data_IF_891335922152
#
_entry.id   IF_891335922152
#
_cell.length_a   1.000
_cell.length_b   1.000
_cell.length_c   1.000
_cell.angle_alpha   90.00
_cell.angle_beta   90.00
_cell.angle_gamma   90.00
#
_symmetry.space_group_name_H-M   'P 1'
#
loop_
_entity.id
_entity.type
_entity.pdbx_description
1 polymer ?
#
# COMPACT_ATOMS: atom_id res chain seq x y z
N UNK A 1 -4.46 26.43 0.29
CA UNK A 1 -4.88 26.57 1.80
C UNK A 1 -4.47 24.85 2.20
N UNK A 2 -4.56 25.29 3.35
CA UNK A 2 -4.30 23.36 4.32
C UNK A 2 -5.56 22.71 3.97
N UNK A 3 -5.47 21.36 3.78
CA UNK A 3 -6.07 20.49 3.48
C UNK A 3 -7.51 20.50 5.10
N UNK A 4 -6.79 20.47 6.13
CA UNK A 4 -8.06 20.48 7.26
C UNK A 4 -8.64 22.16 7.00
N UNK A 5 -8.43 22.99 6.59
CA UNK A 5 -8.64 23.82 6.57
C UNK A 5 -10.48 23.96 5.25
N UNK A 6 -10.08 23.27 4.32
CA UNK A 6 -10.88 22.65 3.14
C UNK A 6 -11.60 21.66 4.03
N UNK A 7 -11.62 20.72 4.47
CA UNK A 7 -12.52 19.22 5.30
C UNK A 7 -13.34 20.15 6.50
N UNK A 8 -12.18 21.17 6.69
CA UNK A 8 -13.83 22.05 8.28
C UNK A 8 -14.06 22.85 7.60
N UNK A 9 -13.85 23.48 6.24
CA UNK A 9 -15.19 24.59 5.47
C UNK A 9 -16.54 23.91 4.96
N UNK A 10 -16.28 22.52 4.58
CA UNK A 10 -17.29 21.88 4.79
C UNK A 10 -18.24 21.07 5.82
N UNK A 11 -18.25 21.00 6.98
CA UNK A 11 -18.81 20.87 7.86
C UNK A 11 -20.24 20.69 8.09
N UNK A 12 -20.38 21.64 7.32
CA UNK A 12 -22.11 22.19 7.06
C UNK A 12 -22.38 21.33 5.96
N UNK A 13 -22.02 20.89 5.26
CA UNK A 13 -22.70 20.31 3.87
C UNK A 13 -22.25 19.14 3.99
N UNK A 14 -21.24 18.88 4.56
CA UNK A 14 -20.81 17.12 4.88
C UNK A 14 -20.51 16.88 6.06
N UNK A 15 -21.37 16.61 6.98
CA UNK A 15 -21.48 16.32 8.33
C UNK A 15 -20.53 14.82 9.04
N UNK A 16 -21.25 14.25 8.04
CA UNK A 16 -20.82 12.63 7.73
C UNK A 16 -19.03 12.40 7.18
N UNK A 17 -18.53 13.16 6.73
CA UNK A 17 -16.85 13.65 6.81
C UNK A 17 -16.09 14.32 7.15
N UNK A 18 -17.13 14.94 8.25
CA UNK A 18 -15.83 15.63 9.38
C UNK A 18 -15.93 14.81 10.44
N UNK A 19 -17.50 13.46 10.39
CA UNK A 19 -17.56 12.91 11.71
C UNK A 19 -16.17 11.75 11.41
N UNK A 20 -16.49 11.13 9.86
CA UNK A 20 -15.42 10.29 9.66
C UNK A 20 -14.19 10.71 10.31
N UNK A 21 -13.53 11.83 9.91
CA UNK A 21 -12.27 12.44 9.77
C UNK A 21 -11.88 12.24 10.88
N UNK A 22 -12.63 13.17 11.95
CA UNK A 22 -12.39 12.92 13.60
C UNK A 22 -12.25 11.53 14.45
N UNK A 23 -13.00 10.82 13.93
CA UNK A 23 -13.68 9.01 14.19
C UNK A 23 -12.10 8.51 14.28
N UNK A 24 -11.66 8.90 12.53
CA UNK A 24 -9.73 8.22 12.10
C UNK A 24 -8.84 8.88 12.68
N UNK A 25 -8.90 10.55 12.95
CA UNK A 25 -7.69 11.16 14.03
C UNK A 25 -8.02 10.57 15.39
N UNK A 26 -8.90 10.63 15.71
CA UNK A 26 -8.94 10.13 17.38
C UNK A 26 -8.48 8.73 17.39
N UNK A 27 -8.45 7.64 16.69
CA UNK A 27 -8.49 6.47 16.58
C UNK A 27 -7.21 6.33 16.21
N UNK A 28 -6.05 6.99 15.26
CA UNK A 28 -5.00 6.92 15.19
C UNK A 28 -4.41 7.81 16.46
N UNK A 29 -4.19 8.64 17.07
CA UNK A 29 -3.97 9.36 17.89
C UNK A 29 -3.89 8.47 19.19
N UNK A 30 -5.21 7.90 19.70
CA UNK A 30 -5.40 6.89 20.82
C UNK A 30 -4.28 5.93 20.39
N UNK A 31 -4.46 5.19 18.90
CA UNK A 31 -3.89 3.85 18.90
C UNK A 31 -2.55 3.32 19.36
N UNK A 32 -1.74 4.61 19.75
CA UNK A 32 -0.11 3.76 20.58
C UNK A 32 -0.20 4.03 21.86
N UNK A 33 -1.07 4.61 22.71
CA UNK A 33 -1.53 4.17 23.64
C UNK A 33 -2.32 3.07 23.84
N UNK A 34 -3.21 2.57 22.93
CA UNK A 34 -4.29 1.18 23.20
C UNK A 34 -3.07 0.20 23.03
N UNK A 35 -2.22 0.30 21.93
CA UNK A 35 -0.79 -0.81 21.62
C UNK A 35 0.19 -0.90 22.97
N UNK A 36 0.38 0.19 23.52
CA UNK A 36 0.78 0.36 25.05
C UNK A 36 0.27 -0.81 25.95
N UNK A 37 -0.79 -0.51 26.35
CA UNK A 37 -1.58 -1.21 26.82
C UNK A 37 -2.09 -2.58 26.72
N UNK A 38 -2.38 -2.99 25.68
CA UNK A 38 -2.46 -4.36 25.14
C UNK A 38 -1.10 -4.96 25.34
N UNK A 39 0.04 -4.42 25.08
CA UNK A 39 1.44 -5.28 25.28
C UNK A 39 1.53 -5.03 27.04
N UNK A 40 1.30 -4.16 27.68
CA UNK A 40 1.40 -4.06 28.67
C UNK A 40 0.36 -5.43 29.87
N UNK A 41 -1.00 -5.60 29.66
CA UNK A 41 -1.83 -6.37 30.00
C UNK A 41 -2.56 -8.02 29.42
N UNK A 42 -1.58 -7.95 28.24
CA UNK A 42 -1.97 -8.94 27.02
C UNK A 42 -0.91 -9.90 26.09
N UNK A 43 -0.97 -10.90 26.08
CA UNK A 43 0.04 -11.34 24.86
C UNK A 43 -0.54 -11.07 23.38
N UNK A 44 -1.23 -10.71 23.14
CA UNK A 44 -1.81 -9.86 22.05
C UNK A 44 -1.22 -8.62 20.79
N UNK A 45 -0.61 -8.16 21.80
CA UNK A 45 0.31 -7.32 21.09
C UNK A 45 2.08 -7.36 21.56
N UNK A 46 2.88 -7.30 20.04
CA UNK A 46 4.07 -8.06 19.99
C UNK A 46 5.19 -7.13 20.52
N UNK A 47 5.96 -6.79 21.06
CA UNK A 47 6.97 -6.14 21.25
C UNK A 47 7.82 -5.74 19.98
N UNK A 48 8.67 -4.44 20.01
CA UNK A 48 9.71 -4.18 18.81
C UNK A 48 10.78 -5.39 19.11
N UNK A 49 10.94 -6.40 18.16
CA UNK A 49 11.50 -7.76 18.22
C UNK A 49 12.49 -7.86 16.95
N UNK A 50 12.42 -6.45 16.06
CA UNK A 50 12.67 -6.79 15.27
C UNK A 50 12.83 -8.10 14.18
N UNK A 51 11.72 -8.72 14.67
CA UNK A 51 11.90 -9.83 13.94
C UNK A 51 12.33 -10.21 12.26
N UNK A 52 11.61 -8.94 11.16
CA UNK A 52 12.22 -9.23 9.51
C UNK A 52 13.32 -8.48 9.38
N UNK A 53 13.83 -7.66 9.85
CA UNK A 53 15.15 -6.83 10.38
C UNK A 53 16.28 -7.99 10.63
N UNK A 54 15.67 -9.48 11.69
CA UNK A 54 16.92 -10.28 11.83
C UNK A 54 16.90 -11.24 10.59
N UNK A 55 15.69 -11.16 10.10
CA UNK A 55 15.79 -12.17 8.84
C UNK A 55 16.67 -11.68 8.22
N UNK A 56 16.57 -10.02 7.57
CA UNK A 56 17.62 -9.30 6.50
C UNK A 56 18.99 -9.50 7.57
N UNK A 57 19.66 -9.10 8.93
CA UNK A 57 20.63 -9.15 9.37
C UNK A 57 21.44 -10.28 8.94
N UNK A 58 20.80 -11.68 9.36
CA UNK A 58 21.22 -12.71 9.29
C UNK A 58 21.42 -12.98 7.63
N UNK A 59 20.35 -12.88 6.88
CA UNK A 59 21.00 -12.62 5.48
C UNK A 59 22.60 -12.55 5.11
N UNK A 60 22.55 -11.34 5.39
CA UNK A 60 24.08 -10.37 5.16
C UNK A 60 25.26 -11.25 6.01
N UNK A 61 24.94 -11.91 7.19
CA UNK A 61 25.83 -12.59 7.92
C UNK A 61 26.57 -13.63 7.04
N UNK A 62 25.20 -14.82 6.53
CA UNK A 62 25.27 -15.62 5.75
C UNK A 62 26.32 -15.34 4.24
N UNK A 63 25.88 -14.11 3.92
CA UNK A 63 26.56 -13.37 2.62
C UNK A 63 27.78 -13.39 2.64
N UNK A 64 28.33 -12.85 3.74
CA UNK A 64 29.91 -12.47 4.28
C UNK A 64 30.24 -13.38 4.93
N UNK A 65 29.33 -14.53 5.09
CA UNK A 65 30.13 -16.09 5.37
C UNK A 65 30.44 -16.81 4.12
N UNK A 66 30.33 -16.36 2.64
CA UNK A 66 30.03 -17.05 1.18
C UNK A 66 29.38 -18.19 1.44
N UNK A 67 28.02 -18.07 2.33
CA UNK A 67 26.92 -19.32 2.75
C UNK A 67 25.54 -19.03 1.81
N UNK A 68 24.62 -19.72 1.53
CA UNK A 68 23.39 -19.44 0.97
C UNK A 68 22.56 -18.38 1.83
N UNK A 69 21.75 -17.07 0.85
CA UNK A 69 21.11 -16.53 1.50
C UNK A 69 19.92 -16.79 1.99
N UNK A 70 19.55 -18.28 1.69
CA UNK A 70 18.03 -18.49 1.57
C UNK A 70 18.23 -19.84 2.40
N UNK A 71 18.01 -20.24 3.69
CA UNK A 71 17.81 -21.31 4.31
C UNK A 71 16.32 -22.12 3.93
N UNK A 72 16.22 -23.40 4.09
CA UNK A 72 15.36 -24.32 4.15
C UNK A 72 15.09 -24.41 5.47
N UNK A 73 13.63 -24.52 6.31
CA UNK A 73 13.63 -25.27 7.40
C UNK A 73 13.81 -27.10 6.98
N UNK A 74 13.56 -27.32 8.30
CA UNK A 74 13.06 -28.99 8.46
C UNK A 74 11.62 -29.51 7.07
N UNK A 75 10.92 -28.71 7.22
CA UNK A 75 9.56 -28.96 6.50
C UNK A 75 10.34 -28.93 5.22
N UNK A 76 11.19 -28.72 4.73
CA UNK A 76 11.24 -27.87 3.42
C UNK A 76 11.08 -26.87 3.28
N UNK A 77 10.59 -25.78 3.82
CA UNK A 77 9.87 -24.39 3.72
C UNK A 77 10.94 -23.60 3.94
N UNK A 78 10.45 -22.30 3.79
CA UNK A 78 11.32 -20.91 4.29
C UNK A 78 10.85 -20.14 5.09
N UNK A 79 10.23 -20.55 6.14
CA UNK A 79 9.29 -20.00 7.33
C UNK A 79 10.60 -19.35 7.65
N UNK A 80 10.22 -18.33 8.35
CA UNK A 80 11.13 -17.26 9.58
C UNK A 80 12.39 -16.89 9.03
N UNK A 81 12.96 -16.59 7.79
CA UNK A 81 13.84 -17.11 7.31
C UNK A 81 13.99 -15.39 5.94
N UNK A 82 15.14 -15.42 5.18
CA UNK A 82 15.20 -14.09 4.38
C UNK A 82 14.32 -14.72 2.94
N UNK A 83 13.55 -13.98 2.62
CA UNK A 83 12.26 -13.96 1.86
C UNK A 83 12.45 -13.16 0.69
N UNK A 84 13.10 -12.21 0.45
CA UNK A 84 14.02 -10.99 -0.26
C UNK A 84 14.58 -11.49 -1.27
N UNK A 85 14.39 -10.55 -2.97
CA UNK A 85 15.34 -10.47 -3.84
C UNK A 85 16.71 -10.79 -3.32
N UNK A 86 17.62 -10.96 -3.80
CA UNK A 86 19.39 -10.94 -3.32
C UNK A 86 19.93 -9.71 -3.00
N UNK A 87 19.01 -8.59 -4.12
CA UNK A 87 19.91 -7.56 -3.94
C UNK A 87 19.41 -6.10 -2.98
N UNK A 88 18.60 -6.87 -1.96
CA UNK A 88 18.07 -6.63 -1.13
C UNK A 88 18.79 -6.51 0.28
N UNK A 89 19.55 -7.73 0.37
CA UNK A 89 20.92 -7.63 1.66
C UNK A 89 22.20 -6.43 1.61
N UNK A 90 22.34 -5.50 -0.12
CA UNK A 90 22.95 -4.41 -0.14
C UNK A 90 21.90 -3.26 0.44
N UNK A 91 20.72 -3.40 0.80
CA UNK A 91 20.14 -2.13 1.33
C UNK A 91 20.62 -2.57 2.94
N UNK A 92 21.00 -3.33 3.47
CA UNK A 92 20.68 -4.05 4.86
C UNK A 92 22.08 -3.98 5.46
N UNK A 93 22.91 -4.38 4.40
CA UNK A 93 24.37 -4.49 4.76
C UNK A 93 25.20 -3.42 5.49
N UNK A 94 25.13 -2.10 5.48
CA UNK A 94 25.09 -1.12 6.22
C UNK A 94 25.14 -0.44 7.38
N UNK A 95 24.03 -1.17 8.09
CA UNK A 95 23.46 -1.23 8.94
C UNK A 95 24.14 -2.68 9.61
N UNK A 96 23.69 -3.55 9.19
CA UNK A 96 24.63 -4.70 10.20
C UNK A 96 26.29 -4.48 10.35
N UNK A 97 26.95 -4.04 8.87
CA UNK A 97 28.22 -3.82 9.16
C UNK A 97 28.80 -3.17 9.85
N UNK A 98 28.22 -1.51 10.41
CA UNK A 98 28.22 -0.64 11.37
C UNK A 98 27.91 -0.12 12.76
N UNK A 99 26.64 -1.16 12.84
CA UNK A 99 25.65 -0.81 14.06
C UNK A 99 25.50 -2.04 14.83
N UNK A 100 25.12 -2.56 16.14
CA UNK A 100 24.76 -3.45 17.03
C UNK A 100 23.51 -3.55 16.21
N UNK A 101 22.94 -4.92 15.72
CA UNK A 101 21.44 -5.39 15.76
C UNK A 101 20.36 -4.11 16.08
N UNK A 102 20.08 -4.21 17.31
CA UNK A 102 19.61 -2.98 17.87
C UNK A 102 19.32 -1.90 17.33
N UNK A 103 20.57 -1.05 17.37
CA UNK A 103 21.16 0.40 16.63
C UNK A 103 20.41 0.13 15.56
N UNK A 104 21.29 -0.83 14.83
CA UNK A 104 21.08 -0.79 13.02
C UNK A 104 19.46 -1.03 12.72
N UNK A 105 18.70 -1.68 13.31
CA UNK A 105 17.42 -1.66 13.20
C UNK A 105 16.83 -0.38 13.90
N UNK A 106 17.06 0.69 14.87
CA UNK A 106 16.25 1.57 15.19
C UNK A 106 16.71 2.62 14.19
N UNK A 107 18.04 2.84 13.51
CA UNK A 107 18.31 3.74 12.58
C UNK A 107 17.44 3.44 11.56
N UNK A 108 17.52 2.07 10.93
CA UNK A 108 16.63 1.74 9.87
C UNK A 108 14.89 2.15 9.96
N UNK A 109 14.53 2.13 10.85
CA UNK A 109 13.46 2.35 10.91
C UNK A 109 12.66 3.69 11.31
N UNK A 110 13.79 4.51 11.78
CA UNK A 110 13.83 6.24 12.05
C UNK A 110 13.87 6.68 10.52
N UNK A 111 14.89 6.21 9.95
CA UNK A 111 15.28 5.97 8.39
C UNK A 111 14.31 6.41 7.68
N UNK A 112 13.77 4.68 7.18
CA UNK A 112 12.11 4.78 6.69
C UNK A 112 11.19 5.42 6.97
N UNK A 113 10.89 5.93 8.08
CA UNK A 113 9.82 6.17 8.23
C UNK A 113 9.71 7.48 8.76
N UNK A 114 11.21 8.14 8.54
CA UNK A 114 11.16 9.52 7.79
C UNK A 114 10.78 9.98 6.46
N UNK A 115 11.50 8.68 5.72
CA UNK A 115 11.67 8.95 4.56
C UNK A 115 9.89 8.71 3.92
N UNK A 116 9.02 8.23 4.60
CA UNK A 116 7.91 8.08 3.88
C UNK A 116 6.87 9.40 4.38
N UNK A 117 7.74 10.08 5.33
CA UNK A 117 6.70 11.24 5.76
C UNK A 117 7.21 12.49 4.89
N UNK A 118 8.12 12.45 4.39
CA UNK A 118 8.80 13.32 3.40
C UNK A 118 8.33 13.08 2.46
N UNK A 119 7.78 11.57 1.78
CA UNK A 119 7.25 11.17 0.40
C UNK A 119 5.73 11.85 0.47
N UNK A 120 5.25 11.58 1.62
CA UNK A 120 3.86 11.65 1.70
C UNK A 120 3.83 13.58 2.13
N UNK A 121 4.25 14.23 2.80
CA UNK A 121 4.56 15.76 2.25
C UNK A 121 5.51 16.06 0.98
N UNK A 122 5.45 15.31 0.31
CA UNK A 122 5.58 15.77 -0.96
C UNK A 122 4.74 15.78 -2.07
N UNK A 123 4.58 14.76 -1.74
CA UNK A 123 2.84 14.47 -2.60
C UNK A 123 1.59 15.42 -2.23
N UNK A 124 1.57 15.80 -0.83
CA UNK A 124 0.82 16.90 -0.67
C UNK A 124 0.96 18.62 -0.94
N UNK A 125 2.63 18.55 -1.22
CA UNK A 125 2.91 19.69 -1.88
C UNK A 125 2.52 19.87 -3.07
N UNK A 126 2.68 18.45 -3.71
CA UNK A 126 2.45 18.29 -5.22
C UNK A 126 0.66 18.73 -5.62
N UNK A 127 -0.23 18.26 -4.68
CA UNK A 127 -1.41 18.37 -4.77
C UNK A 127 -1.62 19.13 -4.83
N UNK A 128 -0.86 20.42 -4.23
CA UNK A 128 -1.00 22.35 -4.18
C UNK A 128 -1.60 22.65 -2.82
N UNK A 129 -0.96 21.42 -1.68
CA UNK A 129 -1.98 22.08 -0.23
C UNK A 129 -0.34 21.84 0.65
N UNK A 130 -0.41 23.25 1.27
CA UNK A 130 0.82 23.63 2.03
C UNK A 130 0.65 23.16 3.66
N UNK A 131 1.82 22.32 3.81
CA UNK A 131 1.32 22.41 5.04
C UNK A 131 1.93 23.01 6.07
N UNK A 132 1.25 23.74 7.15
CA UNK A 132 2.18 24.15 8.04
C UNK A 132 3.17 23.08 9.24
N UNK A 133 3.84 23.59 9.89
CA UNK A 133 5.04 23.04 10.69
C UNK A 133 4.20 21.95 11.59
N UNK A 134 2.80 22.48 12.57
CA UNK A 134 2.37 21.26 13.15
C UNK A 134 1.23 21.13 12.75
N UNK A 135 0.53 20.85 10.99
CA UNK A 135 -0.13 19.78 10.36
C UNK A 135 1.36 18.58 9.91
N UNK A 136 2.33 19.17 9.44
CA UNK A 136 3.29 18.21 9.57
C UNK A 136 3.81 17.01 10.54
N UNK A 137 4.05 17.76 11.77
CA UNK A 137 3.98 17.06 12.87
C UNK A 137 2.69 16.49 12.98
N UNK A 138 1.74 16.59 13.23
CA UNK A 138 0.12 16.36 13.10
C UNK A 138 0.74 14.86 12.19
N UNK A 139 0.43 15.08 10.73
CA UNK A 139 1.06 14.23 10.32
C UNK A 139 2.22 12.88 10.43
N UNK A 140 3.02 13.03 11.24
CA UNK A 140 4.46 12.12 11.76
C UNK A 140 3.77 11.27 13.00
N UNK A 141 2.33 12.10 13.76
CA UNK A 141 1.97 11.49 14.80
C UNK A 141 0.64 10.50 14.21
N UNK A 142 -0.07 10.97 12.99
CA UNK A 142 -0.92 10.21 12.57
C UNK A 142 -0.15 8.42 11.92
N UNK A 143 1.08 8.91 11.68
CA UNK A 143 1.67 7.67 11.18
C UNK A 143 2.19 7.03 12.18
N UNK A 144 2.73 7.51 13.00
CA UNK A 144 2.96 6.37 14.64
C UNK A 144 1.41 5.92 15.03
N UNK A 145 0.80 6.26 14.74
CA UNK A 145 -0.32 5.96 15.31
C UNK A 145 -1.14 4.84 14.71
N UNK A 146 -0.69 4.88 12.78
CA UNK A 146 -1.42 3.90 11.84
C UNK A 146 -0.84 2.51 12.25
N UNK A 147 -1.60 1.61 12.68
CA UNK A 147 -1.61 0.57 12.64
C UNK A 147 -0.53 -0.01 11.88
N UNK A 148 -0.54 0.11 10.49
CA UNK A 148 -0.03 -1.22 9.73
C UNK A 148 1.71 -0.48 10.01
N UNK A 149 1.57 0.38 10.19
CA UNK A 149 3.22 1.71 10.04
C UNK A 149 3.79 1.16 11.55
N UNK A 150 3.02 1.00 12.26
CA UNK A 150 3.41 0.44 13.95
C UNK A 150 3.94 -0.55 14.14
N UNK A 151 3.07 -1.54 13.61
CA UNK A 151 3.53 -3.27 12.73
C UNK A 151 4.78 -3.02 12.16
N UNK A 152 4.96 -2.52 11.26
CA UNK A 152 6.27 -2.53 10.36
C UNK A 152 7.25 -2.18 10.98
N UNK A 153 7.33 -0.89 12.22
CA UNK A 153 8.20 -0.56 12.83
C UNK A 153 8.50 -1.75 13.83
N UNK A 154 7.59 -2.47 14.41
CA UNK A 154 8.05 -3.36 15.38
C UNK A 154 8.64 -4.63 14.95
N UNK A 155 8.45 -4.69 13.32
CA UNK A 155 8.78 -6.02 12.41
C UNK A 155 10.41 -5.55 12.09
N UNK A 156 10.65 -4.42 12.19
CA UNK A 156 12.09 -3.82 11.02
C UNK A 156 11.64 -4.33 10.08
N UNK A 157 10.41 -4.03 9.55
CA UNK A 157 9.72 -4.36 7.75
C UNK A 157 10.17 -3.05 7.00
N UNK A 158 10.41 -3.74 5.67
CA UNK A 158 10.42 -2.91 4.40
C UNK A 158 9.64 -1.56 3.84
N UNK A 159 8.10 -1.57 4.77
CA UNK A 159 7.04 -1.05 3.96
C UNK A 159 7.06 0.08 4.49
N UNK A 160 7.46 0.45 5.17
CA UNK A 160 7.65 1.79 5.16
C UNK A 160 8.39 2.18 4.23
N UNK A 161 9.80 2.52 3.86
CA UNK A 161 10.77 2.33 2.73
C UNK A 161 9.97 2.34 1.52
N UNK A 162 9.38 1.15 0.85
CA UNK A 162 8.48 1.31 -0.08
C UNK A 162 6.88 2.06 -0.40
N UNK A 163 6.80 2.38 0.60
CA UNK A 163 5.43 3.43 1.37
C UNK A 163 6.43 4.86 0.59
N UNK A 164 7.40 5.04 1.41
CA UNK A 164 7.95 6.61 0.99
C UNK A 164 8.13 6.11 -0.36
N UNK A 165 8.84 5.53 -0.78
CA UNK A 165 9.14 5.24 -2.86
C UNK A 165 7.67 5.81 -3.27
N UNK A 166 6.63 4.98 -3.21
CA UNK A 166 5.77 5.30 -3.55
C UNK A 166 4.67 6.14 -3.57
N UNK A 167 5.05 7.38 -2.63
CA UNK A 167 4.73 8.68 -1.83
C UNK A 167 5.53 9.30 -3.08
N UNK A 168 6.84 8.63 -3.17
CA UNK A 168 7.21 9.88 -4.30
C UNK A 168 7.28 10.17 -5.85
N UNK A 169 6.85 8.66 -6.29
CA UNK A 169 6.34 8.23 -7.40
C UNK A 169 5.12 8.92 -7.55
N UNK A 170 3.94 9.08 -6.36
CA UNK A 170 2.75 9.57 -6.68
C UNK A 170 2.95 11.16 -6.78
N UNK A 171 4.08 11.81 -6.30
CA UNK A 171 4.59 13.53 -6.19
C UNK A 171 4.88 13.42 -7.52
N UNK A 172 6.00 12.63 -7.97
CA UNK A 172 6.42 12.87 -9.27
C UNK A 172 5.14 12.96 -10.33
N UNK A 173 4.41 11.96 -10.43
CA UNK A 173 2.94 11.57 -11.45
C UNK A 173 2.25 13.05 -11.37
N UNK A 174 1.93 13.26 -10.10
CA UNK A 174 1.28 15.04 -9.64
C UNK A 174 2.01 15.81 -10.80
N UNK A 175 3.26 15.81 -10.31
CA UNK A 175 4.01 17.47 -10.89
C UNK A 175 4.19 16.95 -12.59
N UNK A 176 4.51 15.77 -12.83
CA UNK A 176 4.35 15.60 -14.16
C UNK A 176 2.73 16.02 -15.20
N UNK A 177 2.06 15.94 -14.74
CA UNK A 177 0.76 16.96 -14.98
C UNK A 177 0.46 18.06 -15.07
N UNK A 178 0.97 18.81 -13.95
CA UNK A 178 1.45 20.50 -13.82
C UNK A 178 2.39 21.15 -14.78
N UNK A 179 1.93 21.14 -16.24
CA UNK A 179 2.57 22.09 -17.02
C UNK A 179 3.86 23.30 -16.26
N UNK A 180 4.42 23.95 -17.53
CA UNK A 180 5.26 25.19 -16.57
C UNK A 180 3.98 25.79 -16.13
N UNK A 181 3.81 26.36 -14.86
CA UNK A 181 3.33 27.46 -14.56
C UNK A 181 2.98 28.32 -15.45
N UNK A 182 2.40 29.33 -15.93
CA UNK A 182 2.09 30.37 -16.61
C UNK A 182 2.03 30.09 -18.60
N UNK A 183 2.05 29.12 -19.02
CA UNK A 183 1.85 28.88 -20.64
C UNK A 183 0.47 28.63 -20.56
N UNK A 184 -0.36 29.60 -21.35
CA UNK A 184 -1.42 29.84 -21.77
C UNK A 184 -1.82 28.25 -22.47
N UNK A 185 -3.42 27.80 -22.44
CA UNK A 185 -3.09 26.61 -23.22
C UNK A 185 -3.20 27.04 -25.16
N UNK A 186 -3.13 27.86 -25.49
CA UNK A 186 -3.20 28.12 -26.86
C UNK A 186 -1.99 27.52 -27.41
N UNK A 187 -0.48 27.21 -26.76
CA UNK A 187 0.35 27.08 -27.25
C UNK A 187 1.02 25.38 -27.23
N UNK A 188 0.01 24.61 -26.97
CA UNK A 188 0.01 23.33 -26.91
C UNK A 188 0.05 22.05 -28.24
N UNK A 189 0.19 22.81 -29.29
CA UNK A 189 0.19 22.45 -30.56
C UNK A 189 1.33 22.17 -31.90
N UNK A 190 2.40 22.26 -30.99
CA UNK A 190 3.49 21.72 -31.47
C UNK A 190 3.93 20.61 -31.67
N UNK A 191 4.12 20.24 -33.26
CA UNK A 191 3.59 18.64 -33.63
C UNK A 191 5.12 18.09 -33.51
N UNK A 192 6.36 18.82 -32.73
CA UNK A 192 7.47 18.17 -33.05
C UNK A 192 7.58 17.75 -31.48
N UNK A 193 8.03 16.23 -31.83
CA UNK A 193 8.21 15.70 -30.43
C UNK A 193 9.55 15.43 -29.87
N UNK A 194 9.87 16.95 -29.37
CA UNK A 194 10.72 17.17 -28.39
C UNK A 194 10.03 16.74 -26.92
N UNK A 195 10.55 15.90 -26.42
CA UNK A 195 10.28 14.68 -25.32
C UNK A 195 10.74 16.44 -24.22
N UNK A 196 9.59 17.21 -23.74
CA UNK A 196 9.96 18.19 -23.06
C UNK A 196 9.64 17.65 -21.64
N UNK A 197 11.07 17.23 -20.99
CA UNK A 197 11.98 16.23 -20.43
C UNK A 197 11.53 16.82 -18.92
N UNK A 198 9.98 16.05 -18.41
CA UNK A 198 9.80 16.39 -16.95
C UNK A 198 10.50 15.00 -16.28
N UNK A 199 11.74 15.45 -15.97
CA UNK A 199 12.22 14.22 -15.11
C UNK A 199 11.74 13.28 -14.09
N UNK A 200 10.14 13.94 -13.38
CA UNK A 200 9.55 13.53 -12.95
C UNK A 200 8.93 11.96 -12.99
N UNK A 201 8.57 11.96 -14.58
CA UNK A 201 7.69 10.66 -15.00
C UNK A 201 8.96 9.45 -14.98
N UNK A 202 10.27 9.87 -15.48
CA UNK A 202 11.27 8.74 -15.59
C UNK A 202 11.53 8.63 -13.55
N UNK A 203 11.44 9.66 -12.77
CA UNK A 203 11.77 9.17 -11.42
C UNK A 203 10.83 8.47 -10.93
N UNK A 204 9.16 8.73 -11.58
CA UNK A 204 8.24 8.01 -10.44
C UNK A 204 8.17 6.55 -11.17
N UNK A 205 8.99 6.55 -12.58
CA UNK A 205 9.03 5.22 -12.80
C UNK A 205 9.69 4.18 -12.23
N UNK A 206 10.83 4.65 -12.27
CA UNK A 206 12.12 4.67 -11.52
C UNK A 206 11.96 3.67 -9.83
N UNK A 207 11.13 4.78 -9.00
CA UNK A 207 10.89 3.95 -7.80
C UNK A 207 9.84 3.06 -8.07
N UNK A 208 8.90 2.97 -8.77
CA UNK A 208 7.96 2.09 -8.70
C UNK A 208 8.47 0.36 -9.13
N UNK A 209 9.60 0.94 -9.87
CA UNK A 209 9.99 -0.50 -10.59
C UNK A 209 11.30 -0.99 -9.10
N UNK A 210 11.60 0.08 -8.68
CA UNK A 210 12.16 -0.42 -7.55
C UNK A 210 11.33 -0.87 -6.37
N UNK A 211 10.30 -0.45 -6.05
CA UNK A 211 9.49 -1.36 -5.26
C UNK A 211 9.12 -2.32 -5.77
N UNK A 212 9.13 -2.80 -6.83
CA UNK A 212 8.46 -4.02 -7.34
C UNK A 212 10.00 -5.18 -7.19
N UNK A 213 10.99 -4.51 -7.60
CA UNK A 213 12.08 -5.51 -7.51
C UNK A 213 12.43 -5.61 -6.24
N UNK A 214 11.97 -5.05 -5.13
CA UNK A 214 12.47 -4.94 -3.78
C UNK A 214 11.53 -6.43 -3.33
N UNK A 215 10.73 -6.18 -3.83
CA UNK A 215 9.09 -6.82 -2.97
C UNK A 215 8.23 -7.45 -4.22
N UNK A 216 8.43 -8.46 -5.28
CA UNK A 216 7.57 -9.00 -6.48
C UNK A 216 6.63 -9.19 -6.10
N UNK A 217 5.82 -9.32 -4.60
CA UNK A 217 4.39 -9.60 -4.33
C UNK A 217 3.69 -7.90 -5.12
N UNK A 218 4.28 -7.16 -4.93
CA UNK A 218 4.09 -5.62 -5.60
C UNK A 218 3.66 -5.53 -6.88
N UNK A 219 3.98 -6.20 -7.75
CA UNK A 219 4.43 -6.15 -9.27
C UNK A 219 2.88 -5.55 -9.73
N UNK A 220 1.81 -6.02 -9.58
CA UNK A 220 0.43 -4.88 -9.91
C UNK A 220 0.54 -3.57 -9.38
N UNK A 221 1.65 -2.85 -9.00
CA UNK A 221 1.50 -1.35 -8.72
C UNK A 221 2.20 -1.09 -10.25
N UNK A 222 2.78 -2.03 -11.58
CA UNK A 222 3.39 -1.55 -12.17
C UNK A 222 2.13 -1.02 -13.46
N UNK A 223 1.10 -1.31 -13.14
CA UNK A 223 -0.36 -0.97 -13.91
C UNK A 223 0.19 0.36 -14.34
N UNK A 224 0.83 1.41 -13.89
CA UNK A 224 0.66 2.23 -14.16
C UNK A 224 1.47 3.23 -15.01
N UNK A 225 2.53 2.52 -15.18
CA UNK A 225 3.88 2.18 -16.29
C UNK A 225 3.63 1.97 -17.60
N UNK A 226 1.89 0.84 -17.86
CA UNK A 226 1.70 0.87 -19.30
C UNK A 226 0.65 1.87 -19.53
N UNK A 227 0.14 3.19 -18.66
CA UNK A 227 -0.52 4.16 -18.84
C UNK A 227 0.50 4.85 -19.49
N UNK A 228 1.88 5.46 -19.01
CA UNK A 228 2.96 6.63 -19.41
C UNK A 228 4.03 6.00 -20.17
N UNK A 229 4.97 5.69 -21.23
CA UNK A 229 5.91 6.24 -21.63
C UNK A 229 6.74 6.17 -21.40
N UNK A 230 7.03 7.12 -20.93
CA UNK A 230 7.69 7.87 -20.13
C UNK A 230 8.26 7.34 -18.57
N UNK A 231 6.84 7.02 -17.72
CA UNK A 231 7.82 6.09 -16.70
C UNK A 231 7.91 4.79 -16.81
N UNK A 232 7.23 4.12 -18.18
CA UNK A 232 7.45 2.51 -17.98
C UNK A 232 9.33 3.03 -18.78
N UNK A 233 9.56 3.88 -19.83
CA UNK A 233 11.27 4.20 -19.87
C UNK A 233 12.08 4.33 -18.76
N UNK A 234 11.56 4.81 -17.26
CA UNK A 234 11.92 5.06 -15.92
C UNK A 234 12.38 4.01 -15.31
N UNK A 235 11.30 3.07 -15.43
CA UNK A 235 11.07 1.76 -14.64
C UNK A 235 12.19 1.00 -15.75
N UNK A 236 12.35 0.45 -16.82
CA UNK A 236 13.37 0.05 -17.58
C UNK A 236 14.82 0.44 -17.93
N UNK A 237 14.56 1.75 -16.85
CA UNK A 237 16.22 2.20 -16.51
C UNK A 237 17.03 1.53 -15.48
N UNK A 238 15.35 1.42 -14.86
CA UNK A 238 16.11 1.67 -12.94
C UNK A 238 16.70 -0.15 -13.20
N UNK A 239 15.49 -0.85 -13.39
CA UNK A 239 15.59 -2.44 -13.62
C UNK A 239 17.35 -2.88 -13.69
N UNK A 240 17.63 -2.82 -15.32
CA UNK A 240 18.41 -3.99 -15.56
C UNK A 240 20.14 -3.30 -14.68
N UNK A 241 20.34 -2.32 -13.82
CA UNK A 241 21.52 -1.53 -12.94
C UNK A 241 21.36 -2.40 -11.80
N UNK A 242 20.32 -2.51 -10.98
CA UNK A 242 19.96 -3.23 -10.14
C UNK A 242 19.99 -4.91 -9.84
N UNK A 243 19.70 -5.29 -10.89
CA UNK A 243 19.61 -6.95 -11.66
C UNK A 243 21.09 -7.17 -12.04
N UNK A 244 21.60 -6.02 -12.42
CA UNK A 244 23.08 -6.21 -13.09
C UNK A 244 24.09 -6.53 -11.25
N UNK A 245 23.56 -5.83 -10.61
CA UNK A 245 24.53 -5.23 -9.16
C UNK A 245 24.41 -6.92 -8.51
N UNK A 246 22.82 -7.09 -8.47
CA UNK A 246 22.45 -8.26 -8.08
C UNK A 246 22.95 -9.12 -8.11
N UNK A 247 23.50 -9.89 -9.46
CA UNK A 247 24.19 -10.74 -9.93
C UNK A 247 25.33 -10.75 -10.19
N UNK A 248 26.38 -9.57 -10.06
CA UNK A 248 27.50 -8.87 -9.38
C UNK A 248 27.80 -9.62 -8.28
N UNK A 249 27.27 -9.34 -7.31
CA UNK A 249 27.26 -9.47 -5.87
C UNK A 249 27.16 -11.13 -5.43
N UNK A 250 25.95 -11.26 -5.41
CA UNK A 250 25.16 -12.79 -5.26
C UNK A 250 24.87 -13.98 -6.11
N UNK A 251 25.89 -14.02 -7.27
CA UNK A 251 25.86 -14.97 -8.44
C UNK A 251 24.62 -15.01 -9.35
N UNK A 252 24.08 -15.96 -10.31
CA UNK A 252 23.12 -16.56 -10.74
C UNK A 252 22.82 -17.09 -9.69
N UNK A 253 23.09 -18.36 -8.98
CA UNK A 253 22.63 -19.54 -8.47
C UNK A 253 21.24 -18.73 -7.40
N UNK A 254 21.78 -17.75 -6.33
CA UNK A 254 21.06 -17.13 -5.77
C UNK A 254 19.64 -16.27 -6.12
N UNK A 255 19.59 -16.12 -7.29
CA UNK A 255 18.48 -15.87 -7.95
C UNK A 255 17.45 -16.66 -8.41
N UNK A 256 18.06 -18.16 -8.62
CA UNK A 256 17.73 -19.67 -9.28
C UNK A 256 16.81 -19.88 -7.55
N UNK A 257 17.79 -19.78 -6.73
CA UNK A 257 16.69 -19.70 -5.61
C UNK A 257 16.18 -19.26 -4.98
N UNK A 258 16.30 -18.11 -5.05
CA UNK A 258 15.08 -17.17 -4.77
C UNK A 258 13.56 -17.53 -5.76
N UNK A 259 13.86 -17.77 -7.19
CA UNK A 259 12.78 -18.19 -7.75
C UNK A 259 11.99 -19.49 -6.69
N UNK A 260 12.27 -20.39 -6.23
CA UNK A 260 11.78 -21.70 -5.19
C UNK A 260 11.34 -21.33 -3.92
N UNK A 261 11.92 -19.64 -3.24
CA UNK A 261 11.55 -18.99 -2.40
C UNK A 261 9.90 -18.67 -2.73
N UNK A 262 9.97 -17.96 -4.23
CA UNK A 262 9.33 -17.43 -4.64
C UNK A 262 7.60 -18.29 -5.20
N UNK A 263 7.92 -19.78 -6.03
CA UNK A 263 7.04 -20.86 -5.87
C UNK A 263 6.16 -21.03 -4.69
N UNK A 264 7.34 -21.24 -3.54
CA UNK A 264 6.76 -21.89 -2.47
C UNK A 264 6.08 -20.69 -1.38
N UNK A 265 6.26 -19.45 -1.93
CA UNK A 265 5.00 -18.23 -1.14
C UNK A 265 3.61 -18.57 -1.68
N UNK A 266 3.98 -18.77 -2.89
CA UNK A 266 2.67 -18.80 -4.48
C UNK A 266 1.66 -20.19 -3.39
N UNK A 267 2.69 -21.22 -2.84
CA UNK A 267 1.39 -22.05 -2.61
C UNK A 267 1.70 -22.25 -1.35
N UNK A 268 2.16 -21.47 -0.53
CA UNK A 268 1.72 -21.56 1.05
C UNK A 268 0.55 -20.26 1.30
N UNK A 269 0.64 -19.30 0.48
CA UNK A 269 -0.54 -18.55 -0.07
C UNK A 269 -1.79 -18.72 -0.39
N UNK A 270 -1.98 -19.99 -0.95
CA UNK A 270 -2.58 -20.19 -1.61
C UNK A 270 -3.70 -21.43 -1.00
N UNK A 271 -3.12 -22.40 -0.03
CA UNK A 271 -3.99 -22.75 0.72
C UNK A 271 -5.33 -22.63 0.96
N UNK A 272 -6.53 -23.29 0.98
CA UNK A 272 -7.71 -22.73 1.23
C UNK A 272 -8.33 -22.54 2.40
N UNK A 273 -9.61 -22.08 2.67
CA UNK A 273 -10.21 -21.17 3.64
C UNK A 273 -9.74 -21.88 5.20
N UNK A 274 -8.59 -21.48 6.12
CA UNK A 274 -8.38 -21.73 7.16
C UNK A 274 -9.04 -21.86 8.33
N UNK A 275 -9.13 -22.20 9.19
CA UNK A 275 -9.89 -21.57 10.35
C UNK A 275 -9.89 -20.68 11.19
N UNK A 276 -10.73 -19.76 11.89
CA UNK A 276 -10.63 -18.41 12.24
C UNK A 276 -9.27 -18.30 13.36
N UNK A 277 -8.88 -19.40 13.53
CA UNK A 277 -7.16 -19.32 14.33
C UNK A 277 -6.71 -18.07 13.49
N UNK A 278 -6.56 -18.30 11.89
CA UNK A 278 -5.97 -17.78 11.46
C UNK A 278 -5.61 -15.74 11.57
N UNK A 279 -6.56 -15.67 12.51
CA UNK A 279 -6.86 -14.17 12.96
C UNK A 279 -5.62 -13.95 13.76
N UNK A 280 -4.72 -14.97 14.39
CA UNK A 280 -3.67 -14.98 15.02
C UNK A 280 -2.39 -14.33 14.30
N UNK A 281 -2.27 -13.95 13.02
CA UNK A 281 -1.30 -13.21 12.32
C UNK A 281 -1.18 -12.33 12.08
N UNK A 282 -0.32 -11.50 11.75
CA UNK A 282 -0.73 -9.91 11.08
C UNK A 282 -0.65 -9.80 9.56
N UNK A 283 -1.67 -11.17 9.05
CA UNK A 283 -1.88 -11.35 7.52
C UNK A 283 -3.84 -11.57 7.10
N UNK A 284 -3.80 -10.82 6.31
CA UNK A 284 -5.18 -11.38 5.92
C UNK A 284 -5.32 -12.46 4.55
N UNK A 285 -5.82 -13.07 4.48
CA UNK A 285 -6.21 -14.37 2.90
C UNK A 285 -7.15 -13.36 2.22
N UNK A 286 -6.42 -12.73 1.02
CA UNK A 286 -7.94 -12.39 0.31
C UNK A 286 -9.06 -13.16 -0.72
N UNK A 287 -8.61 -14.37 -0.78
CA UNK A 287 -9.43 -15.51 -1.11
C UNK A 287 -10.20 -16.38 -0.55
N UNK A 288 -10.11 -16.04 1.05
CA UNK A 288 -10.52 -16.94 2.33
C UNK A 288 -11.76 -17.32 1.93
N UNK A 289 -12.58 -16.47 0.92
CA UNK A 289 -14.07 -17.00 0.28
C UNK A 289 -14.20 -18.19 -0.25
N UNK A 290 -13.11 -18.71 -0.84
CA UNK A 290 -13.34 -19.81 -1.96
C UNK A 290 -13.18 -21.35 -0.86
N UNK A 291 -13.53 -22.17 -1.50
CA UNK A 291 -13.79 -23.21 -0.35
C UNK A 291 -12.50 -24.07 -0.61
N UNK A 292 -12.57 -24.59 0.62
CA UNK A 292 -11.30 -24.89 0.98
C UNK A 292 -10.47 -26.62 0.20
N UNK A 293 -11.35 -26.94 -0.64
CA UNK A 293 -10.60 -27.93 -1.93
C UNK A 293 -10.47 -27.23 -3.39
N UNK A 294 -10.91 -25.77 -2.98
CA UNK A 294 -10.92 -24.83 -4.23
C UNK A 294 -9.47 -25.44 -5.13
N UNK A 295 -9.33 -25.97 -5.97
CA UNK A 295 -7.99 -26.18 -7.04
C UNK A 295 -6.79 -24.80 -6.49
N UNK A 296 -5.80 -24.70 -6.61
CA UNK A 296 -4.91 -23.84 -6.58
C UNK A 296 -5.13 -22.89 -8.07
N UNK A 297 -5.17 -23.64 -8.78
CA UNK A 297 -5.17 -23.02 -10.28
C UNK A 297 -6.39 -22.37 -10.63
N UNK A 298 -7.43 -22.38 -9.60
CA UNK A 298 -8.77 -21.95 -9.60
C UNK A 298 -7.68 -20.13 -9.03
N UNK A 299 -7.57 -19.92 -7.40
CA UNK A 299 -6.95 -19.08 -7.38
C UNK A 299 -6.33 -18.12 -8.28
N UNK A 300 -5.25 -18.79 -8.65
CA UNK A 300 -4.46 -18.12 -9.57
C UNK A 300 -4.92 -17.71 -11.09
N UNK A 301 -6.03 -18.45 -11.64
CA UNK A 301 -6.31 -18.33 -12.79
C UNK A 301 -7.62 -16.43 -12.22
N UNK A 302 -7.94 -16.80 -10.96
CA UNK A 302 -9.20 -15.28 -10.59
C UNK A 302 -7.45 -14.17 -10.40
N UNK A 303 -6.36 -14.60 -9.84
CA UNK A 303 -5.66 -13.32 -9.39
C UNK A 303 -4.56 -13.16 -11.09
N UNK A 304 -4.51 -14.29 -12.25
CA UNK A 304 -4.68 -13.40 -13.03
C UNK A 304 -5.29 -12.51 -13.82
N UNK A 305 -6.81 -13.58 -14.18
CA UNK A 305 -7.94 -12.24 -14.57
C UNK A 305 -8.05 -10.62 -13.96
N UNK A 306 -7.49 -10.89 -12.87
CA UNK A 306 -8.00 -9.72 -11.75
C UNK A 306 -6.96 -8.68 -12.28
N UNK A 307 -5.42 -9.16 -12.20
CA UNK A 307 -4.68 -8.52 -12.99
C UNK A 307 -4.33 -7.68 -14.37
N UNK A 308 -4.62 -8.82 -15.32
CA UNK A 308 -5.13 -8.44 -16.59
C UNK A 308 -6.29 -7.11 -16.17
N UNK A 309 -7.10 -7.58 -15.70
CA UNK A 309 -8.18 -6.09 -15.90
C UNK A 309 -7.52 -5.11 -15.67
N UNK A 310 -7.20 -5.02 -14.06
CA UNK A 310 -6.36 -3.82 -14.01
C UNK A 310 -5.41 -3.45 -15.06
N UNK A 311 -4.53 -4.12 -15.67
CA UNK A 311 -3.76 -3.74 -16.33
C UNK A 311 -4.38 -3.18 -17.93
N UNK A 312 -5.31 -3.77 -18.12
CA UNK A 312 -6.37 -3.60 -19.34
C UNK A 312 -7.15 -2.34 -18.77
N UNK A 313 -7.25 -1.86 -17.86
CA UNK A 313 -7.94 -0.47 -17.32
C UNK A 313 -6.71 0.52 -17.41
N UNK A 314 -5.91 0.57 -16.71
CA UNK A 314 -4.73 0.86 -16.98
C UNK A 314 -4.18 1.40 -18.49
N UNK A 315 -4.43 0.96 -19.24
CA UNK A 315 -3.43 1.22 -20.96
C UNK A 315 -5.14 1.98 -21.86
N UNK A 316 -5.96 1.53 -21.19
CA UNK A 316 -7.18 2.32 -21.85
C UNK A 316 -8.16 3.66 -21.17
N UNK A 317 -6.97 3.99 -20.09
CA UNK A 317 -7.62 4.97 -19.16
C UNK A 317 -6.98 5.60 -20.10
N UNK A 318 -7.49 7.37 -20.49
CA UNK A 318 -7.22 8.66 -20.83
C UNK A 318 -5.56 9.10 -19.88
N UNK A 319 -5.05 9.95 -20.39
CA UNK A 319 -3.88 11.11 -19.52
C UNK A 319 -4.55 11.47 -18.63
N UNK A 320 -5.81 12.07 -18.57
CA UNK A 320 -6.29 13.00 -17.10
C UNK A 320 -6.55 11.80 -16.00
N UNK A 321 -6.74 10.07 -16.31
CA UNK A 321 -7.25 9.53 -15.19
C UNK A 321 -5.69 8.82 -14.86
N UNK A 322 -4.58 9.58 -14.82
CA UNK A 322 -2.74 9.22 -14.34
C UNK A 322 -3.44 9.27 -13.23
N UNK A 323 -4.32 9.69 -11.96
CA UNK A 323 -4.14 9.74 -10.65
C UNK A 323 -4.77 8.48 -9.76
N UNK A 324 -5.50 8.21 -10.26
CA UNK A 324 -6.71 6.94 -10.29
C UNK A 324 -5.96 5.49 -10.74
N UNK A 325 -5.71 5.90 -12.24
CA UNK A 325 -4.39 4.45 -12.61
C UNK A 325 -3.13 4.46 -11.64
N UNK A 326 -2.98 4.97 -11.07
CA UNK A 326 -2.20 5.06 -10.11
C UNK A 326 -2.22 4.23 -8.68
N UNK A 327 -3.53 5.29 -8.68
CA UNK A 327 -4.51 4.03 -7.24
C UNK A 327 -4.88 2.85 -7.29
N UNK A 328 -5.34 2.46 -8.04
CA UNK A 328 -5.78 1.23 -8.95
C UNK A 328 -4.99 0.22 -8.70
N UNK A 329 -3.65 0.36 -9.18
CA UNK A 329 -2.78 -0.30 -9.35
C UNK A 329 -1.98 -0.46 -8.35
N UNK A 330 -1.80 0.60 -7.34
CA UNK A 330 -1.15 0.06 -5.51
C UNK A 330 -2.21 -0.09 -5.12
N UNK A 331 -3.81 0.06 -5.27
CA UNK A 331 -4.48 -0.41 -4.24
C UNK A 331 -4.91 -2.41 -4.53
N UNK A 332 -4.72 -2.60 -5.56
CA UNK A 332 -5.18 -3.78 -5.97
C UNK A 332 -4.24 -4.77 -5.42
N UNK A 333 -2.80 -5.02 -5.27
CA UNK A 333 -1.79 -5.25 -5.04
C UNK A 333 -2.26 -6.65 -3.74
N UNK A 334 -2.63 -5.92 -2.54
CA UNK A 334 -2.72 -6.77 -1.37
C UNK A 334 -4.28 -7.72 -1.66
N UNK A 335 -4.76 -7.22 -2.51
CA UNK A 335 -6.39 -8.36 -2.98
C UNK A 335 -5.78 -9.48 -3.69
N UNK A 336 -4.27 -8.98 -4.69
CA UNK A 336 -4.15 -10.06 -5.71
C UNK A 336 -2.58 -10.78 -5.25
N UNK A 337 -2.32 -10.58 -4.09
CA UNK A 337 -1.43 -11.45 -3.47
C UNK A 337 -2.19 -12.86 -2.69
N UNK A 338 -0.80 -14.04 -2.84
CA UNK A 338 -1.60 -15.26 -1.96
C UNK A 338 -2.19 -14.96 -0.68
N UNK A 339 -1.43 -14.29 0.23
CA UNK A 339 -1.50 -13.84 1.73
C UNK A 339 -1.22 -12.66 1.73
N UNK A 340 -1.99 -11.38 2.42
CA UNK A 340 -1.66 -9.81 2.78
C UNK A 340 -1.00 -9.73 4.14
N UNK A 341 -0.33 -8.87 4.04
CA UNK A 341 0.38 -9.05 5.22
C UNK A 341 0.06 -7.44 5.54
N UNK A 342 -0.58 -6.97 6.81
CA UNK A 342 -1.40 -5.91 7.37
C UNK A 342 -0.27 -4.56 7.76
N UNK A 343 1.21 -5.22 7.76
CA UNK A 343 2.24 -3.95 6.88
C UNK A 343 2.57 -3.31 5.59
N UNK A 344 1.61 -4.16 4.64
CA UNK A 344 1.37 -3.95 3.53
C UNK A 344 0.49 -2.55 3.23
N UNK A 345 -0.39 -2.44 3.52
CA UNK A 345 -1.18 -1.34 3.79
C UNK A 345 -0.62 -0.04 4.00
N UNK A 346 0.67 -0.12 4.30
CA UNK A 346 1.48 1.38 4.52
C UNK A 346 1.67 2.11 3.23
N UNK A 347 1.88 0.89 1.94
CA UNK A 347 1.57 1.41 0.57
C UNK A 347 0.31 2.18 0.17
N UNK A 348 -0.81 1.99 0.79
CA UNK A 348 -2.25 2.79 0.51
C UNK A 348 -2.33 3.88 0.86
N UNK A 349 -1.02 4.28 1.33
CA UNK A 349 -1.09 5.79 1.92
C UNK A 349 -1.18 6.54 1.19
N UNK A 350 -0.16 6.85 -0.03
CA UNK A 350 -0.73 7.71 -1.28
C UNK A 350 -1.75 7.31 -2.02
N UNK A 351 -2.28 6.21 -1.73
CA UNK A 351 -3.23 5.93 -2.95
C UNK A 351 -4.49 6.65 -1.85
N UNK A 352 -4.52 6.83 -0.93
CA UNK A 352 -5.61 7.45 0.20
C UNK A 352 -5.40 8.69 -0.05
N UNK A 353 -4.14 9.72 -0.26
CA UNK A 353 -4.26 10.65 -0.58
C UNK A 353 -4.45 11.51 -1.63
N UNK A 354 -4.11 10.56 -2.56
CA UNK A 354 -4.71 10.74 -3.92
C UNK A 354 -5.83 10.79 -4.37
N UNK A 355 -6.76 9.76 -3.67
CA UNK A 355 -8.36 9.85 -3.62
C UNK A 355 -8.70 10.29 -2.84
N UNK A 356 -8.71 10.91 -1.70
CA UNK A 356 -8.81 11.87 -0.88
C UNK A 356 -8.90 13.29 -1.57
N UNK A 357 -7.60 13.61 -2.11
CA UNK A 357 -7.73 15.05 -3.41
C UNK A 357 -8.70 14.94 -4.35
N UNK A 358 -8.78 13.86 -5.30
CA UNK A 358 -9.70 13.40 -6.12
C UNK A 358 -11.04 13.51 -5.86
N UNK A 359 -11.64 12.79 -4.92
CA UNK A 359 -13.12 13.02 -4.62
C UNK A 359 -13.61 14.22 -4.00
N UNK A 360 -12.21 15.35 -3.49
CA UNK A 360 -12.21 16.46 -2.97
C UNK A 360 -12.69 17.21 -3.72
N UNK A 361 -11.82 17.38 -4.96
CA UNK A 361 -12.05 17.85 -6.22
C UNK A 361 -12.96 18.06 -7.02
N UNK A 362 -13.54 16.52 -7.11
CA UNK A 362 -14.95 16.78 -8.02
C UNK A 362 -15.99 16.39 -7.02
N UNK A 363 -16.01 17.24 -6.06
CA UNK A 363 -17.34 16.87 -4.96
C UNK A 363 -18.10 15.43 -4.58
N UNK A 364 -16.75 14.11 -5.16
CA UNK A 364 -17.60 13.04 -4.54
C UNK A 364 -17.76 12.62 -3.15
N UNK A 365 -17.04 11.34 -3.02
CA UNK A 365 -17.21 10.23 -1.63
C UNK A 365 -15.67 10.32 -1.02
N UNK A 366 -15.69 11.39 -0.15
CA UNK A 366 -13.56 11.56 0.31
C UNK A 366 -14.27 10.48 1.80
N UNK A 367 -15.37 10.82 1.87
CA UNK A 367 -15.98 9.87 3.25
C UNK A 367 -15.54 8.75 3.08
N UNK A 368 -15.74 7.82 1.84
CA UNK A 368 -15.47 6.26 1.53
C UNK A 368 -13.41 6.50 1.83
N UNK A 369 -13.13 7.00 0.91
CA UNK A 369 -11.92 6.98 1.55
C UNK A 369 -10.76 7.10 2.91
N UNK A 370 -11.66 7.89 3.69
CA UNK A 370 -11.42 8.31 5.25
C UNK A 370 -11.90 6.37 5.57
N UNK A 371 -13.02 6.39 5.82
CA UNK A 371 -13.35 4.81 6.03
C UNK A 371 -12.61 3.74 5.54
N UNK A 372 -11.81 3.89 3.97
CA UNK A 372 -10.68 2.77 3.45
C UNK A 372 -9.93 2.79 4.38
N UNK A 373 -9.30 3.64 4.74
CA UNK A 373 -8.11 4.07 5.72
C UNK A 373 -8.70 3.40 7.36
N UNK A 374 -9.53 4.14 7.96
CA UNK A 374 -10.38 3.85 9.24
C UNK A 374 -10.29 1.82 9.17
N UNK A 375 -10.95 1.65 8.23
CA UNK A 375 -10.66 -0.21 8.11
C UNK A 375 -9.42 -0.81 8.26
N UNK A 376 -8.52 -0.06 7.17
CA UNK A 376 -7.10 -0.76 7.26
C UNK A 376 -6.62 -0.11 8.73
N UNK A 377 -6.92 0.55 9.38
CA UNK A 377 -6.48 1.05 10.79
C UNK A 377 -6.89 0.08 11.96
N UNK A 378 -8.04 -0.56 11.36
CA UNK A 378 -8.63 -1.64 12.23
C UNK A 378 -7.92 -2.99 12.46
N UNK A 379 -7.31 -3.85 13.14
CA UNK A 379 -6.82 -5.32 12.65
C UNK A 379 -7.68 -6.01 13.68
N UNK A 380 -7.13 -7.03 12.71
CA UNK A 380 -7.76 -8.44 13.68
C UNK A 380 -7.56 -8.60 14.66
N UNK A 381 -6.11 -8.55 15.46
CA UNK A 381 -6.29 -8.49 16.40
C UNK A 381 -7.33 -8.46 17.76
N UNK A 382 -7.84 -6.93 17.52
CA UNK A 382 -8.92 -6.67 18.09
C UNK A 382 -10.07 -7.21 18.19
N UNK A 383 -10.41 -7.84 16.93
CA UNK A 383 -11.82 -8.61 16.88
C UNK A 383 -11.03 -10.14 17.54
N UNK A 384 -10.07 -10.08 17.23
CA UNK A 384 -9.54 -12.09 17.85
C UNK A 384 -9.49 -11.71 19.68
N UNK A 385 -8.95 -10.19 20.56
CA UNK A 385 -9.00 -9.92 21.71
C UNK A 385 -10.34 -10.04 21.90
N UNK A 386 -11.39 -9.43 21.26
CA UNK A 386 -12.64 -9.79 22.00
C UNK A 386 -13.43 -11.13 21.42
N UNK A 387 -12.93 -11.78 20.67
CA UNK A 387 -13.33 -13.56 20.65
C UNK A 387 -13.13 -14.07 21.82
N UNK A 388 -11.44 -13.69 22.02
CA UNK A 388 -11.25 -14.75 22.87
C UNK A 388 -11.26 -13.79 24.59
N UNK A 389 -11.56 -12.95 24.91
CA UNK A 389 -11.90 -12.61 26.50
C UNK A 389 -13.55 -12.15 26.27
N UNK A 390 -14.23 -12.20 25.32
CA UNK A 390 -15.53 -12.08 25.95
C UNK A 390 -16.69 -13.37 25.30
N UNK A 391 -15.96 -14.77 25.08
CA UNK A 391 -16.71 -15.52 24.28
C UNK A 391 -17.83 -16.25 25.12
N UNK A 392 -17.04 -16.14 26.54
CA UNK A 392 -17.86 -16.58 27.98
C UNK A 392 -19.41 -15.91 28.21
N UNK A 393 -18.96 -14.16 28.03
CA UNK A 393 -20.13 -13.14 28.28
C UNK A 393 -21.13 -12.97 27.20
N UNK A 394 -20.73 -13.60 26.01
CA UNK A 394 -21.89 -13.32 24.60
C UNK A 394 -21.98 -14.57 24.05
N UNK A 395 -22.76 -15.48 24.23
CA UNK A 395 -23.17 -16.63 23.17
C UNK A 395 -23.21 -16.61 22.08
N UNK A 396 -23.72 -15.27 21.50
CA UNK A 396 -23.44 -14.34 19.76
C UNK A 396 -22.63 -14.21 19.29
N UNK A 397 -21.24 -14.15 19.42
CA UNK A 397 -20.10 -14.77 19.24
C UNK A 397 -19.74 -15.61 18.85
N UNK A 398 -20.02 -16.65 19.43
CA UNK A 398 -20.06 -17.99 18.89
C UNK A 398 -20.51 -18.31 17.77
N UNK A 399 -22.05 -18.01 17.34
CA UNK A 399 -22.56 -17.77 16.25
C UNK A 399 -22.07 -17.17 15.23
N UNK A 400 -21.40 -16.40 14.93
CA UNK A 400 -20.63 -15.22 14.57
C UNK A 400 -19.38 -16.11 14.17
N UNK A 401 -18.57 -17.30 14.62
CA UNK A 401 -17.65 -17.74 14.18
C UNK A 401 -17.23 -18.23 12.70
N UNK A 402 -18.65 -18.83 11.87
CA UNK A 402 -17.90 -18.93 10.63
C UNK A 402 -18.17 -17.72 9.72
N UNK A 403 -18.59 -16.67 10.43
CA UNK A 403 -18.82 -15.16 9.76
C UNK A 403 -16.91 -14.71 9.74
N UNK A 404 -16.26 -14.96 10.54
CA UNK A 404 -14.89 -14.57 10.45
C UNK A 404 -14.11 -14.93 9.53
N UNK A 405 -14.27 -15.70 8.72
CA UNK A 405 -13.58 -15.74 7.40
C UNK A 405 -13.60 -14.53 6.86
N UNK A 406 -14.62 -13.35 6.64
CA UNK A 406 -15.06 -12.58 6.14
C UNK A 406 -15.13 -11.26 6.89
N UNK A 407 -14.58 -11.38 8.03
CA UNK A 407 -14.38 -10.23 9.37
C UNK A 407 -12.88 -9.81 9.13
N UNK A 408 -12.45 -9.63 7.80
CA UNK A 408 -11.02 -9.27 7.46
C UNK A 408 -11.01 -7.57 7.19
N UNK A 409 -11.25 -6.40 8.08
CA UNK A 409 -11.18 -4.91 8.33
C UNK A 409 -10.63 -4.72 6.97
N UNK A 410 -9.42 -4.89 7.34
CA UNK A 410 -8.15 -4.03 6.31
C UNK A 410 -8.41 -4.16 4.56
N UNK A 411 -8.58 -5.90 4.38
CA UNK A 411 -9.64 -6.11 3.43
C UNK A 411 -10.69 -5.50 2.97
N UNK A 412 -11.21 -4.97 3.31
CA UNK A 412 -12.30 -4.20 3.09
C UNK A 412 -12.28 -2.85 2.93
N UNK A 413 -11.54 -2.36 3.68
CA UNK A 413 -10.79 -0.68 3.65
C UNK A 413 -9.87 -1.14 2.10
N UNK A 414 -9.72 -2.27 2.08
CA UNK A 414 -8.31 -2.05 0.39
C UNK A 414 -9.15 -2.39 -0.48
N UNK A 415 -10.62 -3.39 -0.64
CA UNK A 415 -11.45 -3.27 -1.27
C UNK A 415 -11.73 -2.33 -1.83
N UNK A 416 -12.81 -1.23 -0.77
CA UNK A 416 -13.10 0.34 -1.35
C UNK A 416 -12.28 1.04 -1.87
N UNK A 417 -11.23 1.40 -1.50
CA UNK A 417 -10.22 1.69 -2.31
C UNK A 417 -10.01 1.44 -3.58
N UNK A 418 -9.60 0.06 -3.58
CA UNK A 418 -10.18 -0.31 -5.50
C UNK A 418 -11.27 -0.08 -5.62
N UNK A 419 -12.19 -0.45 -5.49
CA UNK A 419 -13.40 -0.05 -6.46
C UNK A 419 -13.61 1.07 -6.39
N UNK A 420 -13.38 2.59 -5.34
CA UNK A 420 -13.32 3.66 -5.86
C UNK A 420 -12.29 4.28 -6.97
N UNK A 421 -11.51 3.93 -6.93
CA UNK A 421 -10.88 3.56 -8.00
C UNK A 421 -10.52 2.92 -9.34
N UNK A 422 -11.22 2.03 -9.57
CA UNK A 422 -11.86 1.38 -11.11
C UNK A 422 -12.65 2.26 -11.36
N UNK A 423 -13.97 2.10 -10.29
CA UNK A 423 -14.90 3.45 -10.88
C UNK A 423 -14.47 4.88 -11.71
N UNK A 424 -13.63 5.17 -10.81
CA UNK A 424 -13.31 6.55 -11.50
C UNK A 424 -12.27 6.57 -12.83
N UNK A 425 -11.51 5.54 -12.76
CA UNK A 425 -10.81 4.80 -13.99
C UNK A 425 -11.95 4.74 -14.69
N UNK A 426 -13.20 3.98 -14.43
CA UNK A 426 -13.89 4.30 -15.79
C UNK A 426 -14.68 5.07 -16.15
N UNK A 427 -15.38 5.82 -15.09
CA UNK A 427 -16.02 7.08 -15.75
C UNK A 427 -14.83 8.16 -16.64
N UNK A 428 -13.42 7.99 -16.81
CA UNK A 428 -12.83 8.52 -17.05
C UNK A 428 -12.80 8.45 -18.53
N UNK A 429 -12.71 6.69 -18.68
CA UNK A 429 -12.43 6.18 -19.90
C UNK A 429 -13.72 6.10 -20.95
N UNK A 430 -14.76 7.03 -20.93
CA UNK A 430 -16.24 6.85 -21.74
C UNK A 430 -16.51 5.91 -22.08
N UNK A 431 -15.82 4.68 -21.21
CA UNK A 431 -16.89 3.44 -21.56
C UNK A 431 -18.32 3.42 -22.15
N UNK A 432 -18.83 2.93 -23.04
CA UNK A 432 -20.61 3.26 -23.14
C UNK A 432 -21.38 2.74 -22.11
N UNK A 433 -22.19 3.62 -21.50
CA UNK A 433 -23.09 3.72 -20.38
C UNK A 433 -24.04 2.14 -19.94
N UNK A 434 -22.99 1.17 -19.67
CA UNK A 434 -23.53 0.07 -19.26
C UNK A 434 -23.82 -0.35 -17.72
N UNK A 435 -23.19 0.59 -16.79
CA UNK A 435 -23.10 1.13 -15.75
C UNK A 435 -23.86 2.31 -15.19
N UNK A 436 -24.80 1.87 -14.30
CA UNK A 436 -24.90 3.23 -13.50
C UNK A 436 -23.81 4.41 -12.76
N UNK A 437 -24.28 5.82 -13.63
CA UNK A 437 -23.28 6.91 -12.97
C UNK A 437 -23.15 7.00 -11.70
N UNK A 438 -23.00 6.97 -11.00
CA UNK A 438 -22.90 6.83 -9.18
C UNK A 438 -22.75 8.54 -9.14
N UNK A 439 -23.81 9.03 -9.05
CA UNK A 439 -24.17 10.05 -8.92
C UNK A 439 -23.81 11.49 -9.73
N UNK A 440 -24.86 11.44 -10.81
CA UNK A 440 -25.42 12.71 -11.04
C UNK A 440 -26.08 13.40 -10.20
N UNK A 441 -26.08 14.12 -9.14
CA UNK A 441 -26.64 14.76 -8.63
C UNK A 441 -27.07 16.55 -8.52
N UNK A 442 -27.58 15.86 -10.38
CA UNK A 442 -28.39 17.48 -10.53
C UNK A 442 -29.12 17.95 -9.57
N UNK A 443 -28.59 18.96 -9.47
CA UNK A 443 -29.52 20.22 -8.80
C UNK A 443 -30.44 20.13 -9.66
N UNK A 444 -31.68 19.84 -9.18
CA UNK A 444 -32.49 20.43 -9.40
C UNK A 444 -33.15 21.92 -8.83
N UNK A 445 -32.96 22.43 -10.23
CA UNK A 445 -32.78 23.75 -9.70
C UNK A 445 -34.72 24.29 -9.87
N UNK A 446 -34.90 24.32 -8.40
CA UNK A 446 -36.11 24.90 -8.30
C UNK A 446 -35.98 26.22 -9.45
N UNK A 447 -36.96 26.44 -10.36
CA UNK A 447 -37.78 27.32 -11.04
C UNK A 447 -38.38 27.59 -10.48
N UNK A 448 -38.77 28.75 -9.25
CA UNK A 448 -39.25 29.52 -8.58
C UNK A 448 -39.85 30.45 -9.67
N UNK A 449 -41.66 29.68 -10.64
CA UNK A 449 -42.27 31.08 -11.33
C UNK A 449 -43.24 31.62 -10.51
N UNK A 450 -42.98 32.96 -10.32
CA UNK A 450 -43.98 34.77 -10.03
C UNK A 450 -43.58 34.95 -8.89
#
# INVERSE_FOLDING_TARGET
MSLLRRLWARRRERPALVAVAALLMASLLAYPVVDWWLRATTEFASDFRFGDFGAYAGAVDRWQAGESLYRRADDGGFWGTYLYPPVVVLLFWPFEALLAFRDGAMVWLLASGVFLWAGLQALVGALGYDLRWFERLGLAALLAGFHPALLTAKLGQTALFMGGLLSFAAAGLVRDGRGPAGGSEAGARDADGALRDSPWALLAGAATAVVGVVKFAYAPIGAHLLHDRRRLVGALLAVPPVVWLSIRFFGVEAHLTYLDVLRWGVSQGSDGARPPTLWLAPYYKPLAWLPANAALGTAQAFRATASLAVAALAVLAPPRARRTVFALGVAAFPLLTPQTYTYYFVALLPVAVLLLAEELDRDGYPELVLLGVLCLHLHAYGLRFLVLTVPNAVPAFEALRPAYLLLQPGLWGNALLVGLAAVRVVEATDLPAALPTLGDRSTTGATESD
#
